data_IF_849778067705
#
_entry.id   IF_849778067705
#
_cell.length_a   1.000
_cell.length_b   1.000
_cell.length_c   1.000
_cell.angle_alpha   90.00
_cell.angle_beta   90.00
_cell.angle_gamma   90.00
#
_symmetry.space_group_name_H-M   'P 1'
#
loop_
_entity.id
_entity.type
_entity.pdbx_description
1 polymer ?
#
# COMPACT_ATOMS: atom_id res chain seq x y z
N UNK A 1 2.63 10.02 -3.62
CA UNK A 1 2.62 9.45 -1.78
C UNK A 1 3.74 10.31 -1.34
N UNK A 2 3.67 10.95 0.18
CA UNK A 2 5.02 11.23 1.02
C UNK A 2 5.10 9.91 1.91
N UNK A 3 6.47 9.88 2.33
CA UNK A 3 7.26 8.70 2.83
C UNK A 3 6.75 8.77 4.40
N UNK A 4 6.48 10.41 4.77
CA UNK A 4 6.12 10.41 6.28
C UNK A 4 4.63 9.93 6.19
N UNK A 5 3.74 9.30 5.01
CA UNK A 5 2.73 8.91 5.97
C UNK A 5 2.56 7.35 5.98
N UNK A 6 3.65 6.94 5.13
CA UNK A 6 4.23 5.08 5.94
C UNK A 6 3.99 5.30 7.22
N UNK A 7 4.60 6.39 8.07
CA UNK A 7 4.91 5.90 9.70
C UNK A 7 3.56 6.22 10.41
N UNK A 8 2.69 6.52 9.66
CA UNK A 8 0.84 6.92 10.25
C UNK A 8 0.14 5.31 9.92
N UNK A 9 0.11 4.73 8.96
CA UNK A 9 -0.46 3.91 8.03
C UNK A 9 0.13 2.58 8.65
N UNK A 10 -1.06 1.49 9.07
CA UNK A 10 -1.33 0.52 9.54
C UNK A 10 -2.07 -0.39 8.63
N UNK A 11 -1.71 -1.48 8.66
CA UNK A 11 -2.75 -2.44 8.15
C UNK A 11 -3.88 -2.58 8.32
N UNK A 12 -5.25 -2.60 7.59
CA UNK A 12 -6.10 -2.54 7.50
C UNK A 12 -6.65 -3.55 8.28
N UNK A 13 -6.50 -4.78 8.44
CA UNK A 13 -6.76 -6.16 8.53
C UNK A 13 -6.13 -6.57 10.23
N UNK A 14 -4.72 -6.22 10.37
CA UNK A 14 -4.16 -6.44 11.66
C UNK A 14 -3.57 -5.51 12.62
N UNK A 15 -3.49 -4.02 11.93
CA UNK A 15 -3.23 -3.00 12.32
C UNK A 15 -1.23 -2.90 12.94
N UNK A 16 -0.46 -3.92 12.16
CA UNK A 16 0.53 -4.05 11.66
C UNK A 16 1.06 -3.08 10.69
N UNK A 17 2.24 -3.03 10.84
CA UNK A 17 4.02 -1.89 10.31
C UNK A 17 3.41 -2.36 9.07
N UNK A 18 3.28 -1.53 7.78
CA UNK A 18 3.87 -1.89 6.47
C UNK A 18 5.23 -1.48 6.34
N UNK A 19 5.20 -2.20 4.97
CA UNK A 19 6.81 -1.94 4.40
C UNK A 19 6.86 -1.80 3.38
N UNK A 20 7.08 -0.53 2.61
CA UNK A 20 7.53 -0.19 1.15
C UNK A 20 8.42 -1.06 0.72
N UNK A 21 7.97 -1.57 -0.70
CA UNK A 21 8.51 -2.66 -1.63
C UNK A 21 8.24 -2.09 -3.11
N UNK A 22 9.04 -2.24 -3.76
CA UNK A 22 9.47 -1.77 -5.32
C UNK A 22 8.71 -0.15 -5.34
N UNK A 23 9.71 0.84 -4.74
CA UNK A 23 8.81 2.16 -5.08
C UNK A 23 9.39 2.53 -5.85
N UNK A 24 8.05 3.24 -6.46
CA UNK A 24 8.97 3.95 -7.95
C UNK A 24 8.87 5.47 -6.90
N UNK A 25 9.66 6.45 -7.29
CA UNK A 25 9.58 7.89 -7.26
C UNK A 25 9.85 8.98 -8.36
N UNK A 26 8.86 9.96 -7.90
CA UNK A 26 8.72 10.69 -9.07
C UNK A 26 9.04 12.60 -8.27
N UNK A 27 10.89 12.43 -7.98
CA UNK A 27 11.37 13.17 -7.19
C UNK A 27 11.00 13.00 -5.84
N UNK A 28 10.34 13.73 -5.03
CA UNK A 28 10.19 13.56 -3.35
C UNK A 28 8.76 12.95 -3.13
N UNK A 29 7.80 12.39 -4.19
CA UNK A 29 6.41 11.64 -4.29
C UNK A 29 6.74 10.35 -4.51
N UNK A 30 6.14 8.91 -3.68
CA UNK A 30 6.34 7.80 -4.16
C UNK A 30 5.19 8.03 -5.18
N UNK A 31 5.56 7.00 -6.64
CA UNK A 31 4.47 7.08 -7.36
C UNK A 31 3.70 5.92 -7.59
N UNK A 32 4.63 4.95 -7.36
CA UNK A 32 4.64 2.98 -7.14
C UNK A 32 4.98 2.51 -6.53
N UNK A 33 4.42 1.49 -6.19
CA UNK A 33 5.31 0.48 -5.33
C UNK A 33 4.19 -0.52 -4.66
N UNK A 34 4.65 -0.76 -3.71
CA UNK A 34 3.61 -2.10 -3.07
C UNK A 34 3.97 -2.00 -1.49
N UNK A 35 3.11 -1.88 -0.56
CA UNK A 35 2.86 -1.67 0.38
C UNK A 35 2.52 -3.30 1.37
N UNK A 36 3.70 -3.86 1.78
CA UNK A 36 3.52 -5.02 2.05
C UNK A 36 2.97 -5.43 3.67
N UNK A 37 2.32 -5.95 4.24
CA UNK A 37 1.89 -6.42 6.05
C UNK A 37 3.36 -7.38 6.12
N UNK A 38 4.10 -6.89 7.47
CA UNK A 38 4.96 -7.94 7.69
C UNK A 38 4.52 -9.11 8.35
N UNK A 39 3.31 -9.11 8.93
CA UNK A 39 2.34 -9.89 9.73
C UNK A 39 1.38 -11.02 8.92
N UNK A 40 0.87 -10.18 8.59
CA UNK A 40 -0.69 -11.36 7.38
C UNK A 40 0.52 -10.97 6.02
N UNK A 41 1.76 -10.44 5.25
CA UNK A 41 1.90 -10.68 4.46
C UNK A 41 0.84 -10.04 3.11
N UNK A 42 0.32 -9.38 3.10
CA UNK A 42 -0.48 -8.70 2.32
C UNK A 42 0.13 -7.43 1.47
N UNK A 43 -0.14 -7.68 0.39
CA UNK A 43 0.26 -6.43 -0.10
C UNK A 43 -0.77 -5.39 -0.82
N UNK A 44 -0.29 -4.34 -0.90
CA UNK A 44 -1.16 -3.55 -1.47
C UNK A 44 -0.36 -2.14 -2.20
N UNK A 45 -1.02 -2.16 -3.51
CA UNK A 45 -0.28 -1.58 -4.62
C UNK A 45 -0.40 -0.44 -4.27
N UNK A 46 0.63 0.54 -4.45
CA UNK A 46 0.26 2.12 -4.76
C UNK A 46 0.25 2.30 -6.42
N UNK A 47 -0.82 3.11 -7.21
CA UNK A 47 -0.61 3.42 -8.65
C UNK A 47 -1.02 4.62 -8.44
N UNK A 48 -0.32 5.63 -9.22
CA UNK A 48 -0.51 7.75 -9.14
C UNK A 48 -0.01 7.93 -8.18
N UNK A 49 0.37 7.15 -7.33
CA UNK A 49 0.59 7.95 -5.51
C UNK A 49 -0.36 7.68 -5.02
N UNK A 50 -1.28 6.44 -5.28
CA UNK A 50 -2.26 6.30 -4.21
C UNK A 50 -2.25 4.91 -3.70
N UNK A 51 -1.92 4.92 -2.40
CA UNK A 51 -2.01 3.15 -1.99
C UNK A 51 -3.37 2.88 -1.82
N UNK A 52 -3.50 1.73 -2.36
CA UNK A 52 -4.76 0.96 -2.77
C UNK A 52 -4.61 -0.21 -1.34
N UNK A 53 -5.29 0.25 -0.24
CA UNK A 53 -5.27 -0.52 1.35
C UNK A 53 -6.70 -0.85 1.38
N UNK A 54 -7.42 -1.17 0.31
CA UNK A 54 -8.90 -1.72 0.08
C UNK A 54 -8.61 -3.63 0.54
N UNK A 55 -8.63 -4.42 1.32
CA UNK A 55 -8.87 -5.54 1.28
C UNK A 55 -8.93 -6.35 0.22
N UNK A 56 -8.18 -7.36 0.09
CA UNK A 56 -8.28 -8.20 -1.35
C UNK A 56 -9.75 -8.43 -2.02
N UNK A 57 -10.57 -8.81 -0.75
CA UNK A 57 -11.97 -8.77 -1.22
C UNK A 57 -12.96 -7.86 -1.77
N UNK A 58 -12.09 -6.82 -1.47
CA UNK A 58 -12.66 -5.94 -2.00
C UNK A 58 -12.15 -4.89 -2.92
N UNK A 59 -10.90 -5.45 -3.44
CA UNK A 59 -10.12 -4.94 -4.65
C UNK A 59 -10.54 -5.38 -5.97
N UNK A 60 -11.33 -6.97 -5.73
CA UNK A 60 -11.95 -7.41 -6.66
C UNK A 60 -13.07 -6.60 -7.11
N UNK A 61 -12.80 -6.04 -8.42
CA UNK A 61 -13.99 -5.70 -9.31
C UNK A 61 -14.02 -7.07 -9.78
N UNK A 62 -15.10 -7.80 -9.12
CA UNK A 62 -15.58 -9.00 -10.08
C UNK A 62 -16.60 -8.48 -10.90
N UNK A 63 -16.18 -8.18 -12.46
CA UNK A 63 -17.27 -7.36 -13.38
C UNK A 63 -18.34 -9.23 -13.37
N UNK A 64 -19.51 -8.61 -12.71
CA UNK A 64 -20.65 -9.69 -12.70
C UNK A 64 -21.39 -9.53 -14.08
#
# INVERSE_FOLDING_TARGET
MKESLLEILCCPLDKHDLELEDAEYDGEEVVGGDLVCTECGEAYPIEDGIPNLLPPDMREETPA
#
